data_IF_920778779592
#
_entry.id   IF_920778779592
#
_cell.length_a   1.000
_cell.length_b   1.000
_cell.length_c   1.000
_cell.angle_alpha   90.00
_cell.angle_beta   90.00
_cell.angle_gamma   90.00
#
_symmetry.space_group_name_H-M   'P 1'
#
loop_
_entity.id
_entity.type
_entity.pdbx_description
1 polymer ?
#
# COMPACT_ATOMS: atom_id res chain seq x y z
N UNK A 1 -31.91 -45.79 -79.17
CA UNK A 1 -30.19 -44.84 -79.28
C UNK A 1 -30.53 -43.74 -77.82
N UNK A 2 -29.04 -44.06 -77.34
CA UNK A 2 -29.02 -43.52 -76.11
C UNK A 2 -29.97 -42.21 -75.66
N UNK A 3 -30.57 -42.53 -74.20
CA UNK A 3 -30.55 -41.52 -72.78
C UNK A 3 -29.53 -40.91 -72.69
N UNK A 4 -29.78 -39.37 -72.35
CA UNK A 4 -28.48 -38.37 -72.22
C UNK A 4 -28.91 -38.34 -70.71
N UNK A 5 -27.34 -38.76 -70.41
CA UNK A 5 -27.01 -38.11 -68.61
C UNK A 5 -27.27 -37.13 -68.39
N UNK A 6 -27.56 -36.75 -67.33
CA UNK A 6 -27.92 -34.77 -67.21
C UNK A 6 -26.98 -35.35 -65.81
N UNK A 7 -25.54 -34.19 -65.94
CA UNK A 7 -25.07 -34.08 -64.16
C UNK A 7 -25.61 -33.34 -63.39
N UNK A 8 -26.23 -33.91 -62.22
CA UNK A 8 -25.93 -32.89 -61.59
C UNK A 8 -25.26 -32.59 -60.83
N UNK A 9 -24.95 -31.05 -60.58
CA UNK A 9 -23.38 -30.22 -59.94
C UNK A 9 -23.95 -29.93 -58.50
N UNK A 10 -23.65 -30.95 -57.56
CA UNK A 10 -24.24 -30.68 -56.32
C UNK A 10 -22.67 -28.94 -56.06
N UNK A 11 -24.05 -28.17 -56.01
CA UNK A 11 -22.76 -26.83 -54.94
C UNK A 11 -23.21 -27.32 -53.62
N UNK A 12 -21.43 -27.28 -53.55
CA UNK A 12 -21.25 -27.45 -51.61
C UNK A 12 -20.62 -25.85 -51.04
N UNK A 13 -22.13 -25.25 -50.18
CA UNK A 13 -21.83 -24.02 -49.86
C UNK A 13 -21.19 -24.46 -48.61
N UNK A 14 -19.84 -23.65 -48.57
CA UNK A 14 -18.95 -23.60 -47.49
C UNK A 14 -19.97 -22.58 -46.44
N UNK A 15 -19.88 -22.79 -45.16
CA UNK A 15 -20.48 -21.82 -44.21
C UNK A 15 -19.20 -21.38 -43.91
N UNK A 16 -18.72 -19.99 -43.97
CA UNK A 16 -17.57 -19.64 -43.45
C UNK A 16 -18.00 -19.20 -41.87
N UNK A 17 -17.00 -20.01 -41.09
CA UNK A 17 -17.15 -20.01 -39.37
C UNK A 17 -16.87 -18.63 -39.05
N UNK A 18 -16.97 -17.26 -39.02
CA UNK A 18 -16.59 -16.37 -38.69
C UNK A 18 -16.28 -16.54 -36.86
N UNK A 19 -14.88 -17.09 -36.81
CA UNK A 19 -14.53 -16.91 -35.57
C UNK A 19 -14.42 -15.25 -34.92
N UNK A 20 -15.19 -15.19 -34.13
CA UNK A 20 -14.60 -13.91 -33.49
C UNK A 20 -14.20 -14.05 -32.75
N UNK A 21 -12.98 -13.45 -32.53
CA UNK A 21 -11.78 -13.79 -31.64
C UNK A 21 -12.87 -12.19 -30.78
N UNK A 22 -12.67 -12.61 -29.54
CA UNK A 22 -12.89 -11.26 -28.23
C UNK A 22 -12.00 -10.59 -28.06
N UNK A 23 -12.48 -8.90 -27.99
CA UNK A 23 -11.70 -8.32 -28.31
C UNK A 23 -11.04 -8.09 -26.65
N UNK A 24 -9.81 -8.23 -26.06
CA UNK A 24 -9.46 -8.07 -24.91
C UNK A 24 -9.87 -6.99 -24.18
N UNK A 25 -10.85 -7.18 -23.59
CA UNK A 25 -11.01 -6.57 -22.43
C UNK A 25 -10.09 -5.28 -22.17
N UNK A 26 -10.33 -4.26 -22.04
CA UNK A 26 -9.79 -3.21 -21.47
C UNK A 26 -9.77 -3.57 -20.01
N UNK A 27 -8.05 -3.67 -19.54
CA UNK A 27 -8.19 -3.72 -18.10
C UNK A 27 -8.99 -2.46 -16.86
N UNK A 28 -9.63 -3.18 -16.10
CA UNK A 28 -10.50 -1.93 -15.12
C UNK A 28 -9.91 -1.33 -14.48
N UNK A 29 -9.95 0.08 -14.33
CA UNK A 29 -9.18 1.13 -13.90
C UNK A 29 -9.55 0.87 -11.98
N UNK A 30 -7.87 1.42 -11.74
CA UNK A 30 -7.56 1.54 -10.52
C UNK A 30 -8.56 2.90 -9.65
N UNK A 31 -9.19 2.59 -8.41
CA UNK A 31 -9.89 2.85 -7.59
C UNK A 31 -9.71 3.61 -6.97
N UNK A 32 -8.74 2.88 -5.88
CA UNK A 32 -8.00 3.54 -4.92
C UNK A 32 -5.80 3.70 -5.19
N UNK A 33 -6.64 5.54 -5.57
CA UNK A 33 -5.14 6.07 -5.63
C UNK A 33 -4.91 6.96 -4.50
N UNK A 34 -3.43 6.26 -4.20
CA UNK A 34 -3.19 6.19 -2.81
C UNK A 34 -1.83 7.22 -2.49
N UNK A 35 -1.85 7.49 -1.53
CA UNK A 35 -0.36 8.29 -0.74
C UNK A 35 -0.72 8.34 0.69
N UNK A 36 0.24 7.30 1.23
CA UNK A 36 0.83 7.58 2.40
C UNK A 36 1.36 8.97 2.94
N UNK A 37 0.82 9.51 3.69
CA UNK A 37 1.29 10.94 4.02
C UNK A 37 1.14 11.09 5.45
N UNK A 38 1.95 10.05 6.56
CA UNK A 38 1.93 9.84 7.50
C UNK A 38 2.68 10.71 8.44
N UNK A 39 3.86 11.30 7.90
CA UNK A 39 4.98 11.96 8.25
C UNK A 39 4.44 13.16 8.11
N UNK A 40 3.21 14.24 6.81
CA UNK A 40 3.12 15.01 6.49
C UNK A 40 2.53 16.38 8.13
N UNK A 41 1.91 15.60 8.68
CA UNK A 41 1.51 16.28 9.68
C UNK A 41 2.59 17.03 10.59
N UNK A 42 3.76 16.25 10.76
CA UNK A 42 4.70 16.51 11.89
C UNK A 42 5.54 17.81 10.58
N UNK A 43 6.00 17.63 9.56
CA UNK A 43 6.59 18.21 8.49
C UNK A 43 5.89 19.35 8.51
N UNK A 44 4.66 19.63 8.76
CA UNK A 44 3.81 20.87 8.85
C UNK A 44 3.89 21.92 9.85
N UNK A 45 3.93 21.07 11.35
CA UNK A 45 3.98 21.27 12.91
C UNK A 45 5.82 21.64 12.76
N UNK A 46 6.81 21.25 11.57
CA UNK A 46 7.79 21.82 11.65
C UNK A 46 7.91 23.21 10.88
N UNK A 47 7.16 23.46 10.18
CA UNK A 47 6.97 24.49 9.22
C UNK A 47 7.45 24.14 7.93
N UNK A 48 7.46 23.22 7.44
CA UNK A 48 7.59 22.92 6.17
C UNK A 48 6.99 23.61 5.40
N UNK A 49 6.90 23.51 4.03
CA UNK A 49 6.47 24.52 3.12
C UNK A 49 6.13 23.46 1.52
N UNK A 50 5.32 23.26 0.82
CA UNK A 50 4.88 22.76 -0.31
C UNK A 50 3.84 23.76 -1.31
N UNK A 51 4.82 23.28 -2.55
CA UNK A 51 4.31 24.49 -4.25
C UNK A 51 3.98 23.42 -5.18
N UNK A 52 2.91 23.99 -5.61
CA UNK A 52 2.44 22.74 -6.74
C UNK A 52 3.55 23.35 -7.89
N UNK A 53 3.30 22.67 -9.06
CA UNK A 53 3.96 22.59 -10.44
C UNK A 53 4.01 24.63 -10.82
N UNK A 54 3.36 25.48 -10.47
CA UNK A 54 3.64 26.71 -10.92
C UNK A 54 4.71 27.71 -9.60
N UNK A 55 5.10 26.38 -8.44
CA UNK A 55 5.66 27.38 -7.57
C UNK A 55 4.83 28.42 -6.82
N UNK A 56 3.71 27.96 -6.78
CA UNK A 56 2.70 28.69 -5.81
C UNK A 56 2.39 27.87 -4.53
N UNK A 57 2.88 28.25 -3.21
CA UNK A 57 2.16 27.50 -1.72
C UNK A 57 0.91 26.93 -2.07
N UNK A 58 0.74 25.78 -1.82
CA UNK A 58 -0.59 25.27 -1.30
C UNK A 58 -0.73 24.28 -0.62
N UNK A 59 -1.47 23.45 -0.12
CA UNK A 59 -2.02 22.51 0.98
C UNK A 59 -1.27 21.78 0.73
N UNK A 60 -0.66 20.11 0.92
CA UNK A 60 0.27 19.38 0.47
C UNK A 60 -1.24 18.47 -0.30
N UNK A 61 -2.68 17.99 0.54
CA UNK A 61 -3.48 17.13 0.21
C UNK A 61 -4.18 17.90 -1.17
N UNK A 62 -4.25 19.20 -1.42
CA UNK A 62 -4.96 19.72 -2.91
C UNK A 62 -3.85 19.66 -3.74
N UNK A 63 -2.62 19.87 -3.68
CA UNK A 63 -1.43 19.35 -4.42
C UNK A 63 -1.75 17.53 -5.06
N UNK A 64 -1.77 16.67 -3.97
CA UNK A 64 -1.69 15.34 -4.24
C UNK A 64 -3.20 14.75 -4.76
N UNK A 65 -4.15 15.54 -4.59
CA UNK A 65 -5.88 15.97 -5.17
C UNK A 65 -5.69 16.30 -6.69
N UNK A 66 -5.31 17.24 -6.74
CA UNK A 66 -4.91 17.90 -8.19
C UNK A 66 -4.02 16.94 -9.41
N UNK A 67 -3.09 15.58 -8.56
CA UNK A 67 -2.68 14.53 -9.16
C UNK A 67 -2.89 13.78 -9.20
N UNK A 68 -4.61 13.49 -8.88
CA UNK A 68 -4.96 12.09 -9.20
C UNK A 68 -5.63 10.99 -7.66
N UNK A 69 -4.70 12.02 -6.61
CA UNK A 69 -4.89 11.21 -5.44
C UNK A 69 -6.26 10.89 -4.41
N UNK A 70 -6.67 9.62 -4.74
CA UNK A 70 -8.31 9.89 -3.95
C UNK A 70 -8.11 9.04 -2.78
N UNK A 71 -7.20 8.63 -1.69
CA UNK A 71 -7.01 7.86 -1.05
C UNK A 71 -5.49 8.49 -0.08
N UNK A 72 -5.63 8.74 1.25
CA UNK A 72 -4.94 8.97 1.62
C UNK A 72 -4.36 7.31 3.19
N UNK A 73 -3.01 7.21 3.20
CA UNK A 73 -2.98 6.13 4.07
C UNK A 73 -2.21 6.53 5.41
N UNK A 74 -2.67 6.36 6.45
CA UNK A 74 -1.76 6.63 7.46
C UNK A 74 -1.77 5.62 8.62
N UNK A 75 -0.38 5.61 8.88
CA UNK A 75 0.06 4.27 9.53
C UNK A 75 -0.23 5.12 11.26
N UNK A 76 -0.24 4.38 11.96
CA UNK A 76 -0.66 4.07 13.64
C UNK A 76 0.25 3.29 14.81
N UNK A 77 0.95 3.79 15.59
CA UNK A 77 1.49 3.26 16.06
C UNK A 77 0.98 3.10 17.88
N UNK A 78 1.18 2.75 18.40
CA UNK A 78 0.65 2.35 19.76
C UNK A 78 0.64 3.38 20.69
N UNK A 79 2.05 3.72 21.18
CA UNK A 79 2.94 4.85 21.96
C UNK A 79 4.25 4.79 21.42
N UNK A 80 4.09 5.98 20.34
CA UNK A 80 6.09 6.15 19.83
C UNK A 80 5.91 7.20 20.51
N UNK A 81 7.22 7.05 21.03
CA UNK A 81 8.44 8.27 22.04
C UNK A 81 7.88 9.53 21.29
N UNK A 82 8.24 9.54 20.07
CA UNK A 82 8.18 10.60 18.90
C UNK A 82 6.95 11.89 19.25
N UNK A 83 5.68 11.03 19.52
CA UNK A 83 4.55 11.72 20.12
C UNK A 83 3.80 11.82 18.40
N UNK A 84 4.16 11.09 17.89
CA UNK A 84 3.49 11.43 16.29
C UNK A 84 3.28 9.78 15.88
N UNK A 85 1.91 9.81 15.11
CA UNK A 85 1.32 8.78 14.86
C UNK A 85 0.74 7.66 15.33
N UNK A 86 0.00 8.64 16.58
CA UNK A 86 -0.36 8.00 17.36
C UNK A 86 -1.53 8.10 17.08
N UNK A 87 -2.82 7.54 18.09
CA UNK A 87 -4.16 7.90 18.44
C UNK A 87 -4.25 9.39 18.01
N UNK A 88 -4.27 10.24 18.60
CA UNK A 88 -4.62 11.51 18.94
C UNK A 88 -3.96 11.98 17.69
N UNK A 89 -2.75 11.78 17.21
CA UNK A 89 -2.37 12.36 15.75
C UNK A 89 -2.84 12.45 14.40
N UNK A 90 -3.12 10.76 14.53
CA UNK A 90 -3.96 10.28 13.48
C UNK A 90 -5.37 10.67 13.32
N UNK A 91 -5.92 11.20 14.69
CA UNK A 91 -7.39 11.48 14.60
C UNK A 91 -7.21 13.02 13.92
N UNK A 92 -6.67 13.65 13.77
CA UNK A 92 -6.42 14.84 14.23
C UNK A 92 -6.35 15.05 12.44
N UNK A 93 -4.91 14.26 11.79
CA UNK A 93 -4.69 14.12 10.31
C UNK A 93 -5.97 13.67 9.54
N UNK A 94 -6.70 12.73 10.11
CA UNK A 94 -7.63 11.95 9.68
C UNK A 94 -8.99 13.13 9.45
N UNK A 95 -9.06 14.09 10.02
CA UNK A 95 -10.06 15.27 9.59
C UNK A 95 -9.47 16.13 9.19
N UNK A 96 -8.32 16.56 8.50
CA UNK A 96 -7.93 17.19 7.33
C UNK A 96 -7.79 16.11 6.18
N UNK A 97 -7.65 15.15 6.36
CA UNK A 97 -7.64 14.29 4.64
C UNK A 97 -9.34 14.68 4.80
N UNK A 98 -10.29 13.84 5.30
CA UNK A 98 -11.77 14.01 4.98
C UNK A 98 -12.28 15.43 4.97
N UNK A 99 -11.85 16.49 5.20
CA UNK A 99 -12.27 17.51 5.14
C UNK A 99 -11.95 18.16 3.35
N UNK A 100 -10.71 17.05 2.94
CA UNK A 100 -10.59 17.36 1.67
C UNK A 100 -11.00 16.44 0.64
N UNK A 101 -12.10 15.79 1.32
CA UNK A 101 -12.73 14.86 0.67
C UNK A 101 -11.65 13.47 0.13
N UNK A 102 -10.76 13.00 0.91
CA UNK A 102 -10.24 11.91 0.43
C UNK A 102 -10.44 11.15 1.07
N UNK A 103 -10.27 9.60 0.66
CA UNK A 103 -11.25 8.51 1.44
C UNK A 103 -9.73 7.77 2.36
N UNK A 104 -10.24 7.72 3.53
CA UNK A 104 -8.87 7.43 4.36
C UNK A 104 -8.41 5.17 4.44
N UNK A 105 -7.14 5.28 4.84
CA UNK A 105 -6.67 3.93 5.12
C UNK A 105 -5.94 4.06 6.19
N UNK A 106 -6.63 3.50 7.09
CA UNK A 106 -5.60 3.31 8.71
C UNK A 106 -5.09 1.92 8.59
N UNK A 107 -3.07 2.09 8.43
CA UNK A 107 -2.34 1.24 8.77
C UNK A 107 -2.04 0.45 10.26
N UNK A 108 -2.77 -0.49 10.67
CA UNK A 108 -2.48 -0.73 12.32
C UNK A 108 -0.94 -1.48 12.13
N UNK A 109 -0.08 -0.54 12.73
CA UNK A 109 1.61 -1.49 12.86
C UNK A 109 1.46 -2.56 13.87
N UNK A 110 0.60 -2.36 15.05
CA UNK A 110 0.61 -3.46 16.41
C UNK A 110 2.23 -2.96 17.02
N UNK A 111 2.59 -1.67 17.02
CA UNK A 111 3.82 -1.30 17.45
C UNK A 111 4.04 0.01 18.01
N UNK A 112 4.44 -0.17 18.69
CA UNK A 112 5.43 1.60 19.02
C UNK A 112 6.04 2.13 18.30
N UNK A 113 6.31 1.66 17.21
CA UNK A 113 7.59 2.28 15.83
C UNK A 113 7.58 1.53 14.45
N UNK A 114 8.05 1.44 13.75
CA UNK A 114 8.25 1.15 12.55
C UNK A 114 7.95 -1.06 12.99
N UNK A 115 7.15 -1.76 11.88
CA UNK A 115 7.01 -2.86 11.95
C UNK A 115 7.02 -3.12 10.28
N UNK A 116 7.92 -4.28 9.83
CA UNK A 116 8.88 -4.92 8.84
C UNK A 116 8.68 -6.27 8.58
N UNK A 117 9.12 -6.82 7.63
CA UNK A 117 9.38 -8.06 7.45
C UNK A 117 10.72 -8.60 8.38
N UNK A 118 11.41 -8.08 8.67
CA UNK A 118 12.66 -7.92 9.56
C UNK A 118 12.03 -7.77 11.32
N UNK A 119 10.82 -7.11 11.37
CA UNK A 119 11.32 -6.21 12.92
C UNK A 119 9.02 -6.12 13.11
N UNK A 120 8.80 -7.09 14.22
CA UNK A 120 7.13 -7.07 14.55
C UNK A 120 7.01 -6.76 15.96
N UNK A 121 7.97 -6.16 16.70
CA UNK A 121 8.35 -5.77 18.08
C UNK A 121 6.57 -5.56 18.66
N UNK A 122 6.18 -5.84 19.47
CA UNK A 122 4.93 -5.44 20.50
C UNK A 122 5.29 -4.50 21.26
N UNK A 123 4.15 -3.53 21.05
CA UNK A 123 3.76 -2.10 22.03
C UNK A 123 4.48 -2.58 23.39
N UNK A 124 5.13 -1.56 23.96
CA UNK A 124 5.85 -1.68 25.19
C UNK A 124 4.82 -2.46 26.26
N UNK A 125 3.57 -1.97 25.99
CA UNK A 125 2.49 -2.35 27.49
C UNK A 125 1.96 -3.36 27.27
N UNK A 126 2.54 -4.77 25.79
CA UNK A 126 1.93 -6.03 26.05
C UNK A 126 2.90 -6.55 25.93
N UNK A 127 4.44 -6.00 25.69
CA UNK A 127 5.56 -6.96 25.73
C UNK A 127 5.61 -8.00 26.75
N UNK A 128 5.12 -8.22 27.46
CA UNK A 128 4.77 -9.65 28.55
C UNK A 128 3.68 -10.26 28.28
N UNK A 129 2.25 -10.14 27.54
CA UNK A 129 0.72 -10.56 27.08
C UNK A 129 1.31 -12.14 26.47
N UNK A 130 0.10 -12.84 27.13
CA UNK A 130 0.38 -13.93 26.22
C UNK A 130 -0.67 -13.59 25.17
N UNK A 131 -0.70 -15.05 24.22
CA UNK A 131 -1.68 -14.64 23.31
C UNK A 131 -2.83 -14.36 23.18
N UNK A 132 -3.42 -14.70 24.26
CA UNK A 132 -4.85 -14.70 24.74
C UNK A 132 -5.10 -13.34 25.17
N UNK A 133 -4.33 -12.69 25.75
CA UNK A 133 -4.32 -11.32 26.37
C UNK A 133 -3.92 -10.62 24.63
N UNK A 134 -3.21 -10.98 23.77
CA UNK A 134 -2.59 -9.87 22.63
C UNK A 134 -3.63 -10.21 21.28
N UNK A 135 -4.55 -11.20 21.73
CA UNK A 135 -6.01 -11.16 20.86
C UNK A 135 -6.63 -9.86 21.50
N UNK A 136 -7.43 -10.18 22.76
CA UNK A 136 -7.72 -8.97 23.60
C UNK A 136 -7.00 -7.75 23.27
N UNK A 137 -6.28 -7.56 23.04
CA UNK A 137 -5.35 -6.22 22.79
C UNK A 137 -5.64 -5.48 21.66
N UNK A 138 -5.67 -6.77 20.60
CA UNK A 138 -5.59 -6.35 19.43
C UNK A 138 -6.89 -5.99 18.50
N UNK A 139 -8.00 -6.83 19.00
CA UNK A 139 -9.40 -6.69 19.17
C UNK A 139 -10.18 -4.40 20.33
N UNK A 140 -9.63 -4.81 21.31
CA UNK A 140 -9.70 -3.40 22.18
C UNK A 140 -9.18 -2.16 21.16
N UNK A 141 -7.57 -2.10 21.18
CA UNK A 141 -7.11 -1.00 19.98
C UNK A 141 -7.50 -1.05 18.81
N UNK A 142 -7.95 -1.69 17.73
CA UNK A 142 -8.48 -1.82 16.88
C UNK A 142 -9.93 -1.02 16.85
N UNK A 143 -10.46 -1.30 17.67
CA UNK A 143 -11.97 -0.97 18.00
C UNK A 143 -12.08 0.70 18.27
N UNK A 144 -11.03 0.36 19.15
CA UNK A 144 -11.21 1.95 19.91
C UNK A 144 -10.62 3.04 18.79
N UNK A 145 -9.80 3.03 18.16
CA UNK A 145 -9.06 3.93 17.09
C UNK A 145 -10.36 3.52 16.01
N UNK A 146 -10.71 2.91 15.45
CA UNK A 146 -11.92 2.50 14.48
C UNK A 146 -13.33 3.69 15.10
N UNK A 147 -13.69 3.27 15.62
CA UNK A 147 -14.60 3.65 17.05
C UNK A 147 -14.41 5.60 17.01
N UNK A 148 -13.64 6.17 17.85
CA UNK A 148 -13.02 7.30 17.74
C UNK A 148 -13.13 8.23 16.51
N UNK A 149 -12.34 7.42 14.84
CA UNK A 149 -12.61 7.92 13.87
C UNK A 149 -14.10 8.09 13.77
N UNK A 150 -14.65 7.06 13.14
CA UNK A 150 -16.25 7.21 13.56
C UNK A 150 -17.19 7.95 14.13
N UNK A 151 -17.06 8.20 15.36
CA UNK A 151 -17.52 9.36 16.51
C UNK A 151 -17.42 10.34 16.05
N UNK A 152 -16.13 10.94 15.09
CA UNK A 152 -15.56 12.33 14.54
C UNK A 152 -16.31 12.55 12.84
N UNK A 153 -16.72 11.44 12.42
CA UNK A 153 -17.07 11.61 11.32
C UNK A 153 -16.10 11.10 10.13
N UNK A 154 -15.72 10.62 10.43
CA UNK A 154 -13.73 10.06 9.52
C UNK A 154 -13.71 8.91 9.63
N UNK A 155 -14.95 8.03 9.56
CA UNK A 155 -14.89 6.57 9.51
C UNK A 155 -13.93 5.98 8.60
N UNK A 156 -12.77 5.17 8.86
CA UNK A 156 -12.04 4.67 7.75
C UNK A 156 -12.64 3.90 6.71
N UNK A 157 -12.31 4.62 5.43
CA UNK A 157 -13.22 3.17 4.56
C UNK A 157 -12.07 1.86 4.13
N UNK A 158 -10.91 2.23 4.26
CA UNK A 158 -10.47 0.83 5.09
C UNK A 158 -9.38 0.61 5.79
N UNK A 159 -9.15 -0.24 6.21
CA UNK A 159 -8.16 -0.33 7.23
C UNK A 159 -7.16 -1.75 7.13
N UNK A 160 -6.09 -1.81 7.70
CA UNK A 160 -4.92 -2.64 7.25
C UNK A 160 -4.39 -2.92 8.86
N UNK A 161 -4.80 -4.56 9.13
CA UNK A 161 -4.27 -5.21 10.11
C UNK A 161 -2.85 -5.81 10.10
N UNK A 162 -2.01 -5.03 10.38
CA UNK A 162 -0.90 -5.81 10.63
C UNK A 162 0.31 -4.78 9.42
N UNK A 163 1.28 -4.42 9.42
CA UNK A 163 2.25 -4.11 8.34
C UNK A 163 3.32 -5.33 7.82
N UNK A 164 3.61 -5.48 6.58
CA UNK A 164 4.17 -6.37 6.16
C UNK A 164 4.58 -7.79 7.12
N UNK A 165 3.61 -8.03 7.09
CA UNK A 165 3.50 -9.01 8.51
C UNK A 165 3.99 -10.26 7.89
N UNK A 166 4.64 -10.84 6.77
CA UNK A 166 5.11 -11.54 6.02
C UNK A 166 5.80 -13.13 7.03
N UNK A 167 6.27 -12.34 7.88
CA UNK A 167 6.19 -14.33 9.47
C UNK A 167 5.60 -13.77 10.52
N UNK A 168 4.46 -13.10 10.26
CA UNK A 168 3.05 -12.96 11.51
C UNK A 168 3.79 -11.17 12.33
N UNK A 169 2.79 -11.18 12.91
CA UNK A 169 2.80 -10.07 13.71
C UNK A 169 2.95 -9.95 15.19
N UNK A 170 3.01 -8.83 15.95
CA UNK A 170 3.33 -9.42 17.40
C UNK A 170 4.34 -10.35 18.16
N UNK A 171 6.12 -10.06 17.85
CA UNK A 171 6.93 -11.53 18.27
C UNK A 171 6.92 -11.07 19.59
N UNK A 172 7.27 -12.69 20.12
CA UNK A 172 7.44 -13.96 19.08
C UNK A 172 5.90 -14.71 19.30
N UNK A 173 5.06 -14.14 19.96
CA UNK A 173 3.65 -14.34 20.11
C UNK A 173 2.83 -14.90 18.65
N UNK A 174 2.84 -13.93 17.86
CA UNK A 174 1.88 -13.98 16.91
C UNK A 174 3.16 -14.05 15.55
N UNK A 175 4.22 -14.38 15.83
CA UNK A 175 4.99 -14.97 14.94
C UNK A 175 5.12 -16.33 14.20
N UNK A 176 5.13 -16.60 12.59
CA UNK A 176 4.62 -18.01 11.74
C UNK A 176 6.09 -18.63 12.18
N UNK A 177 6.03 -19.88 12.74
CA UNK A 177 7.01 -20.62 13.40
C UNK A 177 6.69 -21.94 12.71
N UNK A 178 7.59 -22.91 12.49
CA UNK A 178 7.37 -24.30 11.70
C UNK A 178 6.11 -24.56 11.19
N UNK A 179 5.37 -23.26 10.13
CA UNK A 179 4.32 -23.54 8.95
C UNK A 179 3.19 -23.70 10.33
N UNK A 180 3.35 -22.91 11.73
CA UNK A 180 2.08 -22.85 12.14
C UNK A 180 1.57 -21.69 12.71
N UNK A 181 0.26 -21.26 11.77
CA UNK A 181 0.05 -20.08 11.30
C UNK A 181 -1.10 -19.43 12.15
N UNK A 182 -1.55 -20.77 13.50
CA UNK A 182 -2.71 -20.33 14.23
C UNK A 182 -2.42 -18.92 15.42
N UNK A 183 -1.34 -19.13 15.89
CA UNK A 183 -1.18 -17.66 16.58
C UNK A 183 -1.46 -16.65 15.68
N UNK A 184 -0.79 -16.24 14.56
CA UNK A 184 -0.90 -15.25 13.63
C UNK A 184 -2.53 -15.01 13.36
N UNK A 185 -3.08 -16.06 12.89
CA UNK A 185 -4.78 -16.12 12.50
C UNK A 185 -5.38 -15.65 13.55
N UNK A 186 -5.22 -15.93 14.51
CA UNK A 186 -5.84 -16.07 15.92
C UNK A 186 -5.94 -13.79 15.79
N UNK A 187 -4.63 -13.54 15.75
CA UNK A 187 -4.69 -11.92 15.99
C UNK A 187 -5.32 -11.30 15.08
N UNK A 188 -5.19 -11.38 13.74
CA UNK A 188 -6.27 -11.26 12.58
C UNK A 188 -7.72 -11.22 12.42
N UNK A 189 -7.92 -12.42 13.12
CA UNK A 189 -9.20 -12.10 13.55
C UNK A 189 -9.78 -11.76 14.52
N UNK A 190 -9.48 -11.14 15.28
CA UNK A 190 -9.30 -9.90 16.44
C UNK A 190 -9.77 -8.76 15.34
N UNK A 191 -8.48 -8.43 14.75
CA UNK A 191 -8.56 -7.02 14.30
C UNK A 191 -9.70 -6.95 12.93
N UNK A 192 -10.27 -8.41 12.01
CA UNK A 192 -11.15 -7.81 11.13
C UNK A 192 -12.28 -7.91 12.51
N UNK A 193 -12.65 -8.37 13.06
CA UNK A 193 -13.94 -8.66 14.16
C UNK A 193 -13.97 -7.26 14.69
N UNK A 194 -12.74 -6.42 15.44
CA UNK A 194 -13.28 -5.30 15.67
C UNK A 194 -13.51 -4.18 14.73
N UNK A 195 -13.06 -3.96 13.15
CA UNK A 195 -13.13 -3.33 12.13
C UNK A 195 -14.72 -3.74 12.10
N UNK A 196 -15.27 -4.90 12.10
CA UNK A 196 -16.94 -4.89 11.51
C UNK A 196 -17.53 -4.69 12.81
N UNK A 197 -17.25 -5.00 13.76
CA UNK A 197 -17.98 -4.07 15.28
C UNK A 197 -18.03 -2.51 15.04
N UNK A 198 -17.24 -2.42 14.58
CA UNK A 198 -17.15 -0.44 14.47
C UNK A 198 -17.48 -0.42 13.35
N UNK A 199 -17.44 -0.59 12.11
CA UNK A 199 -18.21 -0.21 10.80
C UNK A 199 -18.49 -1.24 10.14
N UNK A 200 -19.44 -2.27 9.74
CA UNK A 200 -19.05 -3.16 8.67
C UNK A 200 -18.91 -2.70 7.16
N UNK A 201 -19.11 -1.56 6.73
CA UNK A 201 -18.41 -1.17 5.35
C UNK A 201 -17.19 -1.27 5.34
N UNK A 202 -16.27 -1.09 6.30
CA UNK A 202 -15.02 -0.88 6.10
C UNK A 202 -14.13 -1.46 5.84
N UNK A 203 -13.45 -1.55 4.79
CA UNK A 203 -12.88 -3.06 4.31
C UNK A 203 -11.43 -3.15 4.91
N UNK A 204 -10.79 -4.26 5.41
CA UNK A 204 -9.71 -5.30 6.06
C UNK A 204 -8.88 -5.65 5.02
N UNK A 205 -7.80 -5.25 5.20
CA UNK A 205 -6.32 -5.17 4.37
C UNK A 205 -5.26 -6.12 5.34
N UNK A 206 -4.98 -7.39 4.72
CA UNK A 206 -3.86 -7.56 4.94
C UNK A 206 -3.01 -8.17 3.85
N UNK A 207 -1.33 -7.15 4.53
CA UNK A 207 0.03 -6.49 4.34
C UNK A 207 1.00 -7.38 3.77
N UNK A 208 1.66 -8.04 2.93
CA UNK A 208 2.33 -8.32 2.75
C UNK A 208 4.27 -7.68 2.05
N UNK A 209 5.16 -7.80 2.25
CA UNK A 209 5.93 -7.53 1.31
C UNK A 209 6.47 -8.45 0.56
N UNK A 210 5.61 -9.26 -0.05
CA UNK A 210 5.74 -10.68 -0.85
C UNK A 210 5.73 -10.47 -2.32
N UNK A 211 5.84 -9.08 -3.01
CA UNK A 211 5.89 -8.80 -4.21
C UNK A 211 6.61 -9.60 -5.34
N UNK A 212 7.58 -10.14 -4.71
CA UNK A 212 8.99 -10.84 -4.98
C UNK A 212 8.45 -11.92 -5.55
N UNK A 213 7.79 -12.75 -5.18
CA UNK A 213 7.57 -14.05 -4.87
C UNK A 213 6.38 -14.79 -4.79
N UNK A 214 5.93 -15.19 -5.75
CA UNK A 214 4.79 -15.89 -5.48
C UNK A 214 4.61 -17.37 -4.77
N UNK A 215 5.45 -18.01 -4.56
CA UNK A 215 5.95 -18.96 -3.23
C UNK A 215 5.66 -18.48 -2.15
N UNK A 216 6.03 -17.01 -1.81
CA UNK A 216 6.02 -16.45 -0.57
C UNK A 216 4.61 -16.58 -0.15
N UNK A 217 4.00 -15.40 -0.93
CA UNK A 217 2.85 -15.00 -1.28
C UNK A 217 1.78 -16.11 -1.12
N UNK A 218 2.09 -17.28 -1.31
CA UNK A 218 0.77 -18.16 -1.66
C UNK A 218 1.08 -18.82 -0.16
N UNK A 219 2.55 -18.95 0.51
CA UNK A 219 2.79 -19.86 1.69
C UNK A 219 1.73 -19.03 2.82
N UNK A 220 2.09 -17.69 2.49
CA UNK A 220 1.39 -16.85 3.54
C UNK A 220 -0.02 -17.05 3.34
N UNK A 221 -1.02 -16.53 2.05
CA UNK A 221 -2.01 -16.15 2.33
C UNK A 221 -2.76 -17.55 2.65
N UNK A 222 -2.56 -18.50 1.93
CA UNK A 222 -2.67 -19.77 2.08
C UNK A 222 -2.58 -20.39 3.39
N UNK A 223 -1.52 -19.87 4.36
CA UNK A 223 -1.73 -20.37 5.63
C UNK A 223 -3.00 -19.51 6.76
N UNK A 224 -2.71 -18.08 6.38
CA UNK A 224 -4.20 -17.56 7.54
C UNK A 224 -5.30 -18.04 6.59
N UNK A 225 -5.47 -18.50 5.25
CA UNK A 225 -6.81 -18.75 4.64
C UNK A 225 -7.10 -20.65 5.61
N UNK A 226 -6.32 -20.88 5.64
CA UNK A 226 -6.60 -22.50 6.03
C UNK A 226 -6.97 -22.18 7.48
N UNK A 227 -6.30 -21.33 7.94
CA UNK A 227 -6.94 -21.13 9.32
C UNK A 227 -8.24 -20.55 9.31
N UNK A 228 -8.79 -20.02 8.57
CA UNK A 228 -10.20 -19.30 8.69
C UNK A 228 -10.13 -18.03 9.08
N UNK A 229 -9.01 -16.78 8.18
CA UNK A 229 -9.08 -15.85 8.39
C UNK A 229 -9.57 -15.09 7.57
N UNK A 230 -10.56 -14.44 7.50
CA UNK A 230 -11.46 -13.33 6.61
C UNK A 230 -10.12 -12.14 6.54
N UNK A 231 -10.83 -11.85 5.35
CA UNK A 231 -9.95 -10.22 4.63
C UNK A 231 -10.27 -9.41 3.60
N UNK A 232 -11.18 -8.87 3.42
CA UNK A 232 -11.81 -7.96 1.79
C UNK A 232 -10.87 -7.97 0.34
N UNK A 233 -8.87 -7.29 1.02
CA UNK A 233 -8.45 -6.64 -0.08
C UNK A 233 -6.95 -7.06 0.45
N UNK A 234 -5.82 -7.97 -0.77
CA UNK A 234 -4.72 -8.47 -0.57
C UNK A 234 -3.71 -7.52 -0.80
N UNK A 235 -3.50 -6.75 -0.06
CA UNK A 235 -2.17 -5.96 -0.08
C UNK A 235 -0.77 -6.36 -0.29
N UNK A 236 -0.03 -5.58 -1.09
CA UNK A 236 1.62 -6.06 -1.30
C UNK A 236 2.47 -4.30 -1.76
N UNK A 237 3.49 -4.32 -0.77
CA UNK A 237 3.89 -3.56 -1.05
C UNK A 237 5.17 -4.05 -2.30
N UNK A 238 5.81 -2.96 -3.16
CA UNK A 238 6.46 -3.59 -4.83
C UNK A 238 7.14 -2.07 -4.61
N UNK A 239 8.64 -2.22 -3.92
CA UNK A 239 9.43 -1.41 -4.31
C UNK A 239 10.89 -2.38 -5.11
N UNK A 240 10.90 -2.10 -6.62
CA UNK A 240 11.52 -2.49 -7.42
C UNK A 240 12.97 -3.03 -7.19
N UNK A 241 13.44 -1.97 -6.67
CA UNK A 241 14.68 -2.21 -5.63
C UNK A 241 15.17 -3.41 -4.99
N UNK A 242 13.90 -3.80 -5.10
CA UNK A 242 13.82 -5.35 -3.36
C UNK A 242 13.01 -6.27 -4.29
N UNK A 243 11.95 -6.19 -4.93
CA UNK A 243 11.22 -6.68 -5.01
C UNK A 243 10.63 -7.15 -6.31
N UNK A 244 11.94 -7.28 -7.13
CA UNK A 244 12.47 -7.77 -8.48
C UNK A 244 11.43 -7.18 -9.71
N UNK A 245 10.98 -7.69 -11.06
CA UNK A 245 10.85 -6.93 -12.28
C UNK A 245 9.09 -6.53 -11.86
N UNK A 246 9.10 -5.39 -13.02
CA UNK A 246 7.35 -5.37 -13.13
C UNK A 246 7.01 -7.00 -13.84
N UNK A 247 7.24 -7.48 -14.32
CA UNK A 247 6.95 -9.14 -14.58
C UNK A 247 6.49 -9.96 -13.41
N UNK A 248 7.36 -9.47 -12.63
CA UNK A 248 7.61 -10.31 -11.31
C UNK A 248 5.81 -9.99 -10.72
N UNK A 249 5.66 -8.36 -10.06
CA UNK A 249 4.93 -7.65 -10.19
C UNK A 249 3.34 -8.69 -10.48
N UNK A 250 3.34 -8.59 -11.95
CA UNK A 250 2.38 -8.33 -12.47
C UNK A 250 1.60 -10.12 -12.30
N UNK A 251 2.71 -11.20 -12.18
CA UNK A 251 2.28 -12.64 -12.21
C UNK A 251 1.87 -12.67 -10.53
N UNK A 252 2.45 -12.15 -9.84
CA UNK A 252 2.46 -12.52 -8.41
C UNK A 252 0.86 -11.45 -8.18
N UNK A 253 0.60 -10.44 -8.74
CA UNK A 253 -1.08 -9.98 -8.69
C UNK A 253 -2.05 -10.72 -9.41
N UNK A 254 -1.57 -11.32 -10.58
CA UNK A 254 -2.22 -12.12 -11.09
C UNK A 254 -2.77 -13.46 -10.41
N UNK A 255 -1.92 -13.93 -9.74
CA UNK A 255 -2.03 -14.88 -8.94
C UNK A 255 -2.83 -15.12 -7.76
N UNK A 256 -2.01 -14.18 -6.64
CA UNK A 256 -3.08 -13.55 -5.70
C UNK A 256 -4.28 -13.38 -5.62
N UNK A 257 -4.42 -12.79 -6.98
CA UNK A 257 -6.09 -12.33 -7.25
C UNK A 257 -7.29 -13.35 -7.78
N UNK A 258 -6.46 -14.29 -8.28
CA UNK A 258 -7.20 -15.56 -8.86
C UNK A 258 -7.19 -16.51 -7.94
N UNK A 259 -6.40 -16.99 -7.31
CA UNK A 259 -6.77 -17.63 -6.51
C UNK A 259 -6.92 -17.55 -5.08
N UNK A 260 -7.32 -16.34 -4.56
CA UNK A 260 -8.33 -15.91 -3.33
C UNK A 260 -9.09 -14.85 -3.69
N UNK A 261 -9.71 -14.54 -5.14
CA UNK A 261 -11.06 -14.51 -5.58
C UNK A 261 -11.27 -12.78 -4.51
N UNK A 262 -9.73 -12.10 -4.38
CA UNK A 262 -9.80 -10.65 -3.64
C UNK A 262 -9.18 -9.67 -4.64
N UNK A 263 -9.95 -8.83 -4.21
CA UNK A 263 -9.26 -7.43 -5.03
C UNK A 263 -7.39 -6.99 -4.36
N UNK A 264 -6.96 -6.71 -5.27
CA UNK A 264 -5.65 -6.65 -4.82
C UNK A 264 -5.47 -5.12 -5.01
N UNK A 265 -4.59 -4.06 -3.84
CA UNK A 265 -3.48 -3.26 -4.26
C UNK A 265 -2.19 -3.37 -3.97
N UNK A 266 -1.49 -2.34 -4.57
CA UNK A 266 -0.42 -2.04 -4.02
C UNK A 266 -0.15 -1.10 -3.12
N UNK A 267 -0.08 -1.46 -1.40
CA UNK A 267 -0.02 -0.42 -0.46
C UNK A 267 1.15 0.53 -0.13
N UNK A 268 2.42 -0.05 -0.88
CA UNK A 268 3.71 0.72 -0.39
C UNK A 268 4.35 0.85 -1.92
N UNK A 269 4.87 1.87 -2.79
CA UNK A 269 5.87 1.47 -4.12
C UNK A 269 6.45 3.20 -3.57
N UNK A 270 7.86 3.26 -4.09
CA UNK A 270 8.28 5.13 -4.63
C UNK A 270 9.23 4.53 -5.23
N UNK A 271 9.72 5.84 -5.89
CA UNK A 271 10.80 5.53 -6.75
C UNK A 271 11.76 6.91 -6.53
N UNK A 272 13.11 6.78 -6.31
CA UNK A 272 13.96 7.82 -6.94
C UNK A 272 13.78 9.16 -7.63
N UNK A 273 13.88 10.40 -7.32
CA UNK A 273 14.11 11.85 -8.14
C UNK A 273 15.62 12.09 -8.62
N UNK A 274 16.48 11.70 -7.46
CA UNK A 274 17.58 11.91 -7.58
C UNK A 274 18.46 11.29 -6.62
N UNK A 275 19.98 10.69 -6.88
CA UNK A 275 20.78 9.95 -6.38
C UNK A 275 21.54 11.18 -5.20
N UNK A 276 20.91 12.53 -5.24
CA UNK A 276 21.77 13.37 -3.92
C UNK A 276 20.83 12.85 -2.36
N UNK A 277 21.86 13.42 -1.22
CA UNK A 277 21.15 12.99 -0.22
C UNK A 277 21.29 14.19 0.67
N UNK A 278 19.78 14.85 1.17
CA UNK A 278 19.38 16.50 1.62
C UNK A 278 20.24 16.90 2.89
N UNK A 279 20.29 15.48 3.79
CA UNK A 279 20.53 15.54 4.94
C UNK A 279 21.78 14.87 5.76
N UNK A 280 22.23 14.84 6.67
CA UNK A 280 23.69 13.99 7.28
C UNK A 280 23.27 12.70 7.20
N UNK A 281 21.77 12.05 7.52
CA UNK A 281 21.33 10.56 6.93
C UNK A 281 21.30 10.03 5.86
N UNK A 282 21.77 9.16 5.47
CA UNK A 282 22.12 8.30 4.24
C UNK A 282 20.55 7.60 3.63
N UNK A 283 20.35 8.27 2.70
CA UNK A 283 19.11 7.81 2.11
C UNK A 283 19.33 5.86 1.89
N UNK A 284 17.76 5.53 2.13
CA UNK A 284 17.72 4.00 2.35
C UNK A 284 18.36 3.14 0.66
N UNK A 285 18.09 4.39 -0.36
CA UNK A 285 18.62 3.67 -1.34
C UNK A 285 19.52 4.99 -2.28
N UNK A 286 20.79 4.23 -2.29
CA UNK A 286 21.79 5.48 -2.20
C UNK A 286 22.33 5.81 -3.48
N UNK A 287 21.08 6.16 -4.62
CA UNK A 287 20.59 6.42 -5.91
C UNK A 287 21.22 5.56 -7.12
N UNK A 288 22.35 4.61 -7.07
CA UNK A 288 23.12 3.98 -7.61
C UNK A 288 21.82 2.24 -8.58
N UNK A 289 21.05 2.22 -7.46
CA UNK A 289 19.77 1.02 -7.44
C UNK A 289 19.17 1.68 -8.92
N UNK A 290 19.07 1.40 -9.70
CA UNK A 290 18.22 1.75 -10.80
C UNK A 290 17.33 0.48 -11.11
N UNK A 291 15.70 1.08 -11.10
CA UNK A 291 15.11 -0.06 -11.55
C UNK A 291 14.84 -0.06 -13.07
N UNK A 292 14.89 -1.37 -13.95
CA UNK A 292 14.84 -1.20 -15.62
C UNK A 292 15.29 0.09 -15.98
N UNK A 293 16.48 -0.11 -15.39
CA UNK A 293 17.57 1.12 -16.04
C UNK A 293 16.72 2.60 -16.04
N UNK A 294 15.93 2.99 -15.17
CA UNK A 294 15.27 4.01 -14.92
C UNK A 294 16.38 4.86 -14.53
N UNK A 295 16.50 6.23 -14.74
CA UNK A 295 18.02 7.09 -14.12
C UNK A 295 16.92 7.66 -12.73
N UNK A 296 17.33 8.00 -11.90
CA UNK A 296 17.01 8.63 -10.53
C UNK A 296 16.97 10.46 -11.25
N UNK A 297 15.78 10.62 -11.84
CA UNK A 297 15.20 11.92 -12.45
C UNK A 297 13.99 12.26 -11.84
N UNK A 298 13.30 13.22 -12.05
CA UNK A 298 12.18 13.83 -12.36
C UNK A 298 11.22 12.86 -12.97
N UNK A 299 11.91 13.10 -14.15
CA UNK A 299 11.24 12.35 -15.64
C UNK A 299 11.61 10.66 -15.30
N UNK A 300 12.28 10.15 -14.42
CA UNK A 300 12.65 8.91 -14.25
C UNK A 300 11.76 8.05 -13.15
N UNK A 301 10.94 8.79 -11.83
CA UNK A 301 10.27 8.92 -10.65
C UNK A 301 8.92 8.46 -11.44
N UNK A 302 8.67 9.56 -12.63
CA UNK A 302 7.26 9.31 -13.27
C UNK A 302 6.98 8.26 -13.82
N UNK A 303 8.21 7.70 -14.88
CA UNK A 303 8.27 6.85 -15.51
C UNK A 303 7.61 5.85 -14.55
N UNK A 304 8.93 5.25 -13.73
CA UNK A 304 8.83 4.21 -12.77
C UNK A 304 7.46 3.93 -12.13
N UNK A 305 6.64 5.28 -11.71
CA UNK A 305 5.36 5.41 -10.98
C UNK A 305 4.53 4.82 -11.92
N UNK A 306 4.48 5.41 -13.01
CA UNK A 306 3.62 5.34 -14.32
C UNK A 306 3.42 4.03 -14.74
N UNK A 307 4.79 3.06 -14.96
CA UNK A 307 4.56 1.92 -15.32
C UNK A 307 4.51 1.20 -14.03
N UNK A 308 4.04 0.97 -12.81
CA UNK A 308 4.07 0.44 -11.89
C UNK A 308 2.24 0.02 -11.23
N UNK A 309 1.75 1.84 -11.82
CA UNK A 309 0.40 1.69 -11.72
C UNK A 309 0.10 0.72 -13.30
N UNK A 310 0.72 1.11 -14.17
CA UNK A 310 -0.09 0.07 -15.66
C UNK A 310 0.06 -0.77 -15.67
N UNK A 311 1.13 -1.49 -14.55
CA UNK A 311 1.65 -3.09 -14.29
C UNK A 311 0.83 -3.65 -13.51
N UNK A 312 -0.10 -3.00 -12.16
CA UNK A 312 -0.67 -3.06 -11.55
C UNK A 312 -2.32 -3.19 -11.80
N UNK A 313 -2.55 -2.41 -12.92
CA UNK A 313 -3.61 -2.10 -13.55
C UNK A 313 -3.81 -3.38 -14.93
N UNK A 314 -2.76 -3.85 -15.21
CA UNK A 314 -3.08 -4.56 -16.23
C UNK A 314 -2.87 -6.22 -15.35
N UNK A 315 -2.77 -6.38 -14.77
CA UNK A 315 -2.72 -7.51 -13.38
C UNK A 315 -4.24 -7.36 -12.75
N UNK A 316 -4.87 -6.81 -12.73
CA UNK A 316 -5.77 -6.26 -12.91
C UNK A 316 -6.06 -6.21 -10.66
N UNK A 317 -4.91 -5.40 -10.49
CA UNK A 317 -5.21 -4.95 -9.11
C UNK A 317 -6.28 -3.89 -9.02
N UNK A 318 -6.91 -2.81 -8.07
CA UNK A 318 -7.74 -2.44 -8.03
C UNK A 318 -6.82 -0.50 -7.62
N UNK A 319 -5.89 -0.67 -7.01
CA UNK A 319 -5.07 0.41 -6.03
C UNK A 319 -3.65 -0.13 -6.37
N UNK A 320 -2.88 1.29 -5.77
CA UNK A 320 -1.61 1.75 -5.68
C UNK A 320 -1.39 2.96 -5.04
N UNK A 321 -0.74 2.45 -3.81
CA UNK A 321 -0.61 3.93 -2.81
C UNK A 321 1.57 3.85 -2.82
N UNK A 322 1.56 5.47 -2.95
CA UNK A 322 2.15 5.76 -2.92
C UNK A 322 3.45 6.00 -1.98
N UNK A 323 4.12 5.72 -1.04
CA UNK A 323 4.61 5.96 0.29
C UNK A 323 5.50 6.95 0.49
N UNK A 324 4.82 7.66 1.41
CA UNK A 324 5.48 8.86 1.89
C UNK A 324 6.39 9.66 0.89
N UNK A 325 5.25 10.28 -0.16
CA UNK A 325 5.44 11.18 -1.28
C UNK A 325 6.07 12.93 -0.96
N UNK A 326 5.39 13.41 0.44
CA UNK A 326 5.72 14.38 1.30
C UNK A 326 6.97 14.69 2.19
N UNK A 327 7.35 13.42 2.53
CA UNK A 327 8.93 13.17 3.24
C UNK A 327 9.84 13.42 2.91
N UNK A 328 10.21 14.86 2.41
CA UNK A 328 11.81 15.75 2.13
C UNK A 328 12.01 15.96 3.35
N UNK A 329 13.16 16.17 3.22
CA UNK A 329 14.25 16.27 4.66
C UNK A 329 13.51 17.34 5.06
N UNK A 330 13.43 17.60 6.21
CA UNK A 330 12.92 19.12 7.11
C UNK A 330 13.34 18.49 8.40
N UNK A 331 14.22 19.47 9.27
CA UNK A 331 14.86 19.15 10.44
C UNK A 331 14.35 18.72 11.74
N UNK A 332 13.95 17.93 12.27
CA UNK A 332 13.45 17.56 12.84
C UNK A 332 12.34 16.25 12.99
N UNK A 333 11.80 16.04 11.63
CA UNK A 333 11.26 15.24 11.07
C UNK A 333 12.09 13.91 10.18
N UNK A 334 12.81 12.94 11.26
CA UNK A 334 13.48 12.01 11.28
C UNK A 334 12.74 10.84 11.70
N UNK A 335 13.50 9.45 10.64
CA UNK A 335 12.78 8.24 10.38
C UNK A 335 12.80 7.77 11.56
N UNK A 336 13.84 7.82 13.17
CA UNK A 336 13.66 7.16 14.07
C UNK A 336 12.89 7.70 15.16
N UNK A 337 11.88 6.63 15.43
CA UNK A 337 11.39 7.83 17.01
C UNK A 337 11.46 8.26 17.80
N UNK A 338 13.20 7.50 18.04
CA UNK A 338 13.62 7.64 19.80
C UNK A 338 14.42 9.26 18.92
N UNK A 339 15.24 8.82 18.01
CA UNK A 339 16.18 10.08 17.86
C UNK A 339 15.70 11.08 16.56
N UNK A 340 14.61 11.85 16.65
CA UNK A 340 13.94 12.48 15.50
C UNK A 340 14.80 13.62 15.21
N UNK A 341 15.18 14.37 16.44
CA UNK A 341 16.20 15.40 15.87
C UNK A 341 17.45 14.96 14.92
N UNK A 342 18.34 13.70 15.57
CA UNK A 342 19.57 12.99 15.05
C UNK A 342 19.63 12.47 13.54
N UNK A 343 18.15 11.51 13.77
CA UNK A 343 18.16 10.68 12.54
C UNK A 343 17.58 10.93 11.26
N UNK A 344 17.84 12.19 10.94
CA UNK A 344 17.45 12.84 9.75
C UNK A 344 16.20 11.65 8.53
N UNK A 345 16.42 12.05 7.67
CA UNK A 345 15.71 11.40 6.71
C UNK A 345 15.93 10.38 5.62
N UNK A 346 15.78 9.01 5.99
CA UNK A 346 15.86 8.31 4.79
C UNK A 346 15.34 8.40 3.64
N UNK A 347 14.47 9.02 3.39
CA UNK A 347 13.37 8.66 2.46
C UNK A 347 13.39 10.22 1.42
N UNK A 348 14.05 11.07 1.76
CA UNK A 348 14.10 12.19 1.28
C UNK A 348 14.55 12.50 -0.43
N UNK A 349 14.81 11.42 -0.82
CA UNK A 349 15.10 11.14 -2.56
C UNK A 349 14.40 10.96 -2.93
N UNK A 350 12.85 10.35 -2.28
CA UNK A 350 11.96 9.50 -2.84
C UNK A 350 10.65 10.49 -2.78
N UNK A 351 10.60 11.09 -2.18
CA UNK A 351 9.51 12.35 -2.12
C UNK A 351 9.34 12.38 -3.53
N UNK A 352 7.89 13.10 -3.65
CA UNK A 352 7.21 13.80 -4.89
C UNK A 352 8.23 15.34 -4.70
N UNK A 353 8.13 15.64 -3.44
CA UNK A 353 8.22 17.00 -3.49
C UNK A 353 10.24 17.04 -3.53
N UNK A 354 11.00 18.23 -4.07
CA UNK A 354 11.96 18.24 -3.31
C UNK A 354 12.35 18.76 -2.09
N UNK A 355 13.25 19.44 -2.09
CA UNK A 355 14.02 19.46 -0.52
C UNK A 355 13.57 20.83 -0.43
N UNK A 356 13.09 21.66 -1.36
CA UNK A 356 12.86 23.13 -1.46
C UNK A 356 10.96 23.13 -1.31
N UNK A 357 10.63 22.10 -1.38
CA UNK A 357 8.93 21.72 -1.10
C UNK A 357 8.37 21.82 -2.45
N UNK A 358 8.48 21.92 -3.70
CA UNK A 358 8.25 22.30 -5.17
C UNK A 358 8.02 20.88 -5.84
N UNK A 359 6.74 20.38 -6.01
CA UNK A 359 6.50 19.11 -6.63
C UNK A 359 7.22 18.68 -8.02
N UNK A 360 6.85 17.68 -7.85
CA UNK A 360 7.27 17.09 -9.51
C UNK A 360 5.86 16.60 -10.30
N UNK A 361 6.15 17.52 -11.44
CA UNK A 361 4.73 17.86 -12.49
C UNK A 361 4.45 16.57 -12.84
N UNK A 362 5.21 15.58 -13.11
CA UNK A 362 5.16 14.63 -14.08
C UNK A 362 4.61 13.41 -13.57
N UNK A 363 4.94 13.31 -11.70
CA UNK A 363 4.52 12.20 -11.13
C UNK A 363 2.48 12.31 -10.99
N UNK A 364 1.68 11.71 -11.55
CA UNK A 364 0.59 11.73 -11.10
C UNK A 364 -0.32 10.22 -11.04
N UNK A 365 -1.25 10.36 -10.56
CA UNK A 365 -2.02 8.96 -10.07
C UNK A 365 -2.86 8.81 -11.55
N UNK A 366 -3.45 7.69 -12.07
CA UNK A 366 -3.74 7.17 -13.00
C UNK A 366 -5.00 6.64 -12.63
N UNK A 367 -6.35 6.92 -13.20
CA UNK A 367 -7.05 5.68 -13.10
C UNK A 367 -6.92 4.64 -14.10
#
# INVERSE_FOLDING_TARGET
MRPSIRALATVVVLAAVVVISPVPASAAPLTMLGADVSTLQRALDLGARYYNASGVAADPYDILKSKGVNYARLRIWNNPVSGYNNKAKVLQQARAVKAKGLRLLIDFHYSDTWADPGVQTPPSAWASHSLSQLQTDVYNYTYDICSSLKAQGTTPDSVQIGNEINVGMLWPQGRVTNNNFAPLASLLKQGYNATKACNGGTQVMIHTADADSMANARWFYDGIRAQGVVWDVTALSYYCMWHGTLANLHNVITDVRTRYGKPVVIAETAYQFTTGNADGTGNSIPGTVLCDNIPATWAGQAQQFTWTQNTARNAGAIGVFYWEPTWYAVPGNGWDPRNINGSGNGWDNMAIFNWSGQVNPSVVWTP
#
